data_IF_287517868350
#
_entry.id   IF_287517868350
#
_cell.length_a   1.000
_cell.length_b   1.000
_cell.length_c   1.000
_cell.angle_alpha   90.00
_cell.angle_beta   90.00
_cell.angle_gamma   90.00
#
_symmetry.space_group_name_H-M   'P 1'
#
loop_
_entity.id
_entity.type
_entity.pdbx_description
1 polymer ?
#
# COMPACT_ATOMS: atom_id res chain seq x y z
N UNK A 1 6.30 3.20 -19.70
CA UNK A 1 5.77 1.72 -19.28
C UNK A 1 5.48 1.65 -17.98
N UNK A 2 3.89 2.15 -17.66
CA UNK A 2 3.58 1.83 -16.47
C UNK A 2 3.21 0.52 -16.16
N UNK A 3 4.00 -0.44 -15.42
CA UNK A 3 3.79 -1.60 -15.18
C UNK A 3 2.90 -1.86 -14.08
N UNK A 4 1.44 -2.12 -13.59
CA UNK A 4 0.75 -2.57 -12.66
C UNK A 4 0.74 -3.41 -12.15
N UNK A 5 1.61 -4.52 -11.37
CA UNK A 5 2.12 -5.76 -10.80
C UNK A 5 1.12 -5.53 -9.65
N UNK A 6 -0.27 -5.79 -9.13
CA UNK A 6 -0.55 -5.84 -8.13
C UNK A 6 0.05 -7.50 -7.41
N UNK A 7 1.37 -7.44 -6.78
CA UNK A 7 1.55 -8.26 -6.06
C UNK A 7 1.40 -8.08 -3.98
N UNK A 8 0.60 -8.95 -3.78
CA UNK A 8 0.23 -9.25 -2.22
C UNK A 8 1.26 -9.20 -1.40
N UNK A 9 2.56 -9.15 -1.66
CA UNK A 9 3.64 -9.88 -0.97
C UNK A 9 4.63 -9.06 -1.07
N UNK A 10 5.76 -8.46 0.48
CA UNK A 10 6.64 -7.75 0.21
C UNK A 10 8.01 -8.21 -0.48
N UNK A 11 8.75 -7.76 -0.70
CA UNK A 11 9.72 -8.33 -1.00
C UNK A 11 10.89 -9.11 0.04
N UNK A 12 11.69 -10.25 -0.50
CA UNK A 12 12.53 -10.52 0.33
C UNK A 12 13.37 -11.03 -0.48
N UNK A 13 15.14 -10.88 -0.80
CA UNK A 13 16.00 -11.26 -1.37
C UNK A 13 16.25 -12.60 -1.85
N UNK A 14 16.47 -13.07 -3.06
CA UNK A 14 16.32 -14.34 -3.31
C UNK A 14 17.53 -15.49 -3.80
N UNK A 15 17.08 -16.12 -3.41
CA UNK A 15 18.60 -17.38 -3.45
C UNK A 15 17.52 -18.10 -4.79
N UNK A 16 18.62 -18.45 -5.80
CA UNK A 16 17.73 -19.17 -6.56
C UNK A 16 17.76 -21.19 -6.84
N UNK A 17 17.27 -21.71 -7.32
CA UNK A 17 17.14 -23.42 -7.23
C UNK A 17 15.91 -23.98 -8.73
N UNK A 18 17.19 -24.31 -9.02
CA UNK A 18 16.10 -25.17 -10.72
C UNK A 18 14.96 -26.36 -10.18
N UNK A 19 14.26 -26.41 -11.00
CA UNK A 19 13.98 -27.55 -11.71
C UNK A 19 12.25 -27.83 -11.85
N UNK A 20 11.58 -28.70 -12.42
CA UNK A 20 10.98 -29.27 -13.07
C UNK A 20 9.95 -29.20 -13.68
N UNK A 21 9.77 -29.47 -14.72
CA UNK A 21 8.87 -28.73 -16.00
C UNK A 21 7.55 -29.69 -15.95
N UNK A 22 6.25 -29.64 -15.92
CA UNK A 22 4.88 -30.06 -16.83
C UNK A 22 3.81 -29.16 -17.80
N UNK A 23 4.56 -29.97 -18.60
CA UNK A 23 3.10 -29.67 -19.87
C UNK A 23 2.38 -29.43 -19.22
N UNK A 24 1.20 -28.37 -20.41
CA UNK A 24 0.35 -28.45 -20.74
C UNK A 24 -1.02 -27.37 -20.11
N UNK A 25 -0.95 -26.19 -20.80
CA UNK A 25 -2.49 -25.92 -21.84
C UNK A 25 -2.48 -24.61 -22.13
N UNK A 26 -2.14 -24.34 -23.28
CA UNK A 26 -1.67 -22.82 -24.01
C UNK A 26 -3.57 -22.86 -24.40
N UNK A 27 -3.50 -21.33 -23.72
CA UNK A 27 -5.20 -20.91 -24.30
C UNK A 27 -4.74 -20.15 -25.60
N UNK A 28 -4.98 -20.67 -27.02
CA UNK A 28 -4.85 -19.85 -28.18
C UNK A 28 -5.14 -19.00 -27.59
N UNK A 29 -4.67 -17.64 -28.48
CA UNK A 29 -5.24 -16.23 -28.45
C UNK A 29 -6.26 -15.71 -29.10
N UNK A 30 -7.09 -14.99 -28.32
CA UNK A 30 -7.93 -14.28 -29.17
C UNK A 30 -9.47 -13.85 -28.55
N UNK A 31 -9.98 -14.63 -27.31
CA UNK A 31 -10.88 -14.24 -26.81
C UNK A 31 -10.58 -13.35 -25.29
N UNK A 32 -9.59 -13.49 -25.08
CA UNK A 32 -9.02 -13.02 -23.59
C UNK A 32 -8.96 -11.55 -23.69
N UNK A 33 -8.42 -10.81 -24.90
CA UNK A 33 -8.22 -9.63 -24.91
C UNK A 33 -9.12 -8.49 -24.69
N UNK A 34 -10.13 -8.74 -25.01
CA UNK A 34 -11.11 -7.95 -24.94
C UNK A 34 -11.72 -7.62 -24.07
N UNK A 35 -11.47 -8.49 -22.54
CA UNK A 35 -12.00 -8.27 -21.15
C UNK A 35 -11.55 -7.48 -20.18
N UNK A 36 -9.87 -7.50 -20.58
CA UNK A 36 -9.09 -7.26 -19.37
C UNK A 36 -9.04 -5.85 -18.80
N UNK A 37 -8.89 -4.89 -19.90
CA UNK A 37 -9.55 -3.53 -19.78
C UNK A 37 -10.11 -2.53 -20.68
N UNK A 38 -11.46 -2.60 -20.40
CA UNK A 38 -12.60 -1.73 -21.56
C UNK A 38 -12.00 -0.60 -22.09
N UNK A 39 -12.46 0.04 -23.00
CA UNK A 39 -12.01 1.52 -23.90
C UNK A 39 -10.60 2.05 -24.16
N UNK A 40 -9.84 1.00 -23.53
CA UNK A 40 -8.26 1.11 -24.37
C UNK A 40 -7.87 0.10 -25.30
N UNK A 41 -7.57 0.75 -26.43
CA UNK A 41 -7.00 0.51 -27.46
C UNK A 41 -5.63 -0.60 -27.34
N UNK A 42 -5.64 -1.76 -28.24
CA UNK A 42 -4.78 -2.85 -27.57
C UNK A 42 -3.51 -2.58 -28.60
N UNK A 43 -2.13 -2.59 -28.66
CA UNK A 43 -0.93 -3.02 -30.22
C UNK A 43 -0.20 -3.98 -29.66
N UNK A 44 0.80 -4.39 -30.41
CA UNK A 44 1.74 -5.51 -30.60
C UNK A 44 2.80 -4.54 -29.89
N UNK A 45 4.00 -5.36 -29.36
CA UNK A 45 5.11 -4.81 -28.81
C UNK A 45 5.71 -4.10 -29.72
N UNK A 46 5.77 -5.01 -30.71
CA UNK A 46 6.87 -4.30 -32.02
C UNK A 46 6.04 -2.67 -32.30
N UNK A 47 4.63 -2.74 -32.10
CA UNK A 47 3.62 -1.24 -32.76
C UNK A 47 4.22 -0.40 -32.22
N UNK A 48 4.26 -0.47 -30.65
CA UNK A 48 4.78 0.64 -29.83
C UNK A 48 6.08 0.47 -29.55
N UNK A 49 7.43 0.08 -30.11
CA UNK A 49 8.60 -0.10 -30.63
C UNK A 49 9.11 -0.89 -29.00
N UNK A 50 8.47 -1.78 -28.43
CA UNK A 50 8.93 -2.88 -27.32
C UNK A 50 9.49 -3.89 -27.82
N UNK A 51 10.69 -4.55 -27.87
CA UNK A 51 10.87 -6.11 -27.46
C UNK A 51 9.86 -7.07 -27.11
N UNK A 52 9.41 -7.60 -28.00
CA UNK A 52 8.06 -9.22 -27.19
C UNK A 52 9.09 -10.21 -26.44
N UNK A 53 10.52 -10.33 -26.39
CA UNK A 53 10.60 -11.31 -25.89
C UNK A 53 10.51 -11.23 -24.56
N UNK A 54 11.33 -10.10 -23.56
CA UNK A 54 11.06 -9.47 -22.12
C UNK A 54 9.72 -9.95 -21.76
N UNK A 55 8.60 -9.73 -22.59
CA UNK A 55 7.73 -9.38 -22.23
C UNK A 55 7.43 -11.07 -22.02
N UNK A 56 7.46 -11.90 -23.00
CA UNK A 56 7.01 -13.31 -22.77
C UNK A 56 7.41 -13.69 -21.74
N UNK A 57 8.92 -13.77 -21.32
CA UNK A 57 9.74 -14.51 -20.49
C UNK A 57 9.08 -13.98 -19.23
N UNK A 58 8.63 -12.41 -18.87
CA UNK A 58 7.67 -12.34 -17.18
C UNK A 58 6.45 -13.21 -17.49
N UNK A 59 5.81 -13.68 -18.65
CA UNK A 59 4.43 -14.03 -18.45
C UNK A 59 5.02 -15.67 -18.17
N UNK A 60 5.83 -15.87 -18.45
CA UNK A 60 6.39 -17.44 -18.06
C UNK A 60 6.83 -17.50 -16.30
N UNK A 61 7.74 -16.47 -16.08
CA UNK A 61 7.60 -16.21 -14.38
C UNK A 61 6.40 -16.17 -13.40
N UNK A 62 5.56 -15.48 -14.49
CA UNK A 62 3.71 -15.45 -13.63
C UNK A 62 3.54 -16.84 -13.41
N UNK A 63 3.31 -17.41 -14.91
CA UNK A 63 2.98 -19.16 -15.38
C UNK A 63 3.35 -19.80 -14.08
N UNK A 64 4.58 -19.73 -13.79
CA UNK A 64 5.36 -20.61 -13.06
C UNK A 64 5.38 -20.27 -11.58
N UNK A 65 5.70 -18.94 -10.54
CA UNK A 65 4.92 -18.72 -9.40
C UNK A 65 3.23 -19.07 -9.33
N UNK A 66 2.63 -18.87 -10.08
CA UNK A 66 1.17 -20.06 -9.63
C UNK A 66 1.76 -21.36 -10.02
N UNK A 67 1.97 -21.69 -10.89
CA UNK A 67 2.15 -23.00 -11.14
C UNK A 67 3.04 -23.99 -9.51
N UNK A 68 3.55 -23.08 -8.99
CA UNK A 68 4.76 -23.76 -7.86
C UNK A 68 3.88 -22.83 -6.86
N UNK A 69 2.63 -22.64 -6.85
CA UNK A 69 1.99 -22.53 -5.84
C UNK A 69 2.57 -21.45 -4.80
N UNK A 70 3.54 -20.81 -5.45
CA UNK A 70 4.42 -19.31 -4.87
C UNK A 70 3.07 -18.06 -4.57
N UNK A 71 2.29 -18.09 -5.07
CA UNK A 71 1.44 -17.20 -4.94
C UNK A 71 -0.18 -17.49 -6.15
N UNK A 72 -1.35 -17.43 -5.16
CA UNK A 72 -2.47 -17.90 -5.84
C UNK A 72 -3.07 -17.54 -7.31
N UNK A 73 -2.32 -16.39 -7.26
CA UNK A 73 -3.17 -16.23 -8.46
C UNK A 73 -3.05 -14.16 -8.06
N UNK A 74 -2.89 -13.53 -9.89
CA UNK A 74 -2.56 -12.64 -9.96
C UNK A 74 -3.19 -11.34 -11.37
N UNK A 75 -3.48 -10.91 -11.30
CA UNK A 75 -3.63 -9.68 -12.86
C UNK A 75 -2.74 -8.77 -13.38
N UNK A 76 -2.36 -8.92 -14.17
CA UNK A 76 -1.29 -7.36 -14.79
C UNK A 76 -1.61 -6.79 -16.43
N UNK A 77 -1.16 -5.67 -16.31
CA UNK A 77 -1.24 -5.14 -17.68
C UNK A 77 -0.20 -3.86 -17.77
N UNK A 78 0.59 -4.41 -19.17
CA UNK A 78 1.89 -3.22 -19.65
C UNK A 78 0.97 -2.81 -20.46
N UNK A 79 1.00 -1.17 -20.43
CA UNK A 79 0.60 -0.13 -21.26
C UNK A 79 1.85 1.05 -21.58
N UNK A 80 1.91 1.18 -23.14
CA UNK A 80 2.62 1.98 -23.78
C UNK A 80 1.44 3.14 -24.59
N UNK A 81 2.25 4.35 -24.13
CA UNK A 81 1.66 5.61 -24.89
C UNK A 81 0.05 5.22 -24.90
N UNK A 82 -0.58 4.84 -23.88
CA UNK A 82 -1.94 4.84 -23.75
C UNK A 82 -2.44 3.67 -24.36
N UNK A 83 -2.02 2.52 -25.06
CA UNK A 83 -2.26 1.11 -25.17
C UNK A 83 -2.08 0.12 -24.90
N UNK A 84 -2.53 -1.18 -24.34
CA UNK A 84 -2.59 -2.41 -23.93
C UNK A 84 -1.39 -3.05 -24.41
N UNK A 85 -0.48 -3.51 -24.26
CA UNK A 85 0.71 -4.26 -25.13
C UNK A 85 0.54 -5.88 -24.81
N UNK A 86 0.61 -5.97 -23.17
CA UNK A 86 0.54 -7.05 -22.81
C UNK A 86 -0.74 -7.22 -21.83
N UNK A 87 -1.58 -7.60 -21.39
CA UNK A 87 -2.56 -8.35 -20.04
C UNK A 87 -2.82 -9.62 -20.02
N UNK A 88 -3.07 -10.08 -18.84
CA UNK A 88 -3.59 -11.59 -18.53
C UNK A 88 -3.66 -11.97 -16.94
N UNK A 89 -4.60 -12.74 -16.74
CA UNK A 89 -4.59 -12.80 -15.58
C UNK A 89 -4.38 -14.49 -14.75
N UNK A 90 -3.91 -14.82 -14.11
CA UNK A 90 -3.58 -16.41 -13.48
C UNK A 90 -4.12 -16.90 -12.44
N UNK A 91 -4.20 -18.43 -12.23
CA UNK A 91 -4.42 -18.58 -11.11
C UNK A 91 -5.99 -18.39 -10.61
N UNK A 92 -5.86 -17.93 -9.31
CA UNK A 92 -7.29 -18.27 -8.34
C UNK A 92 -7.32 -16.93 -7.53
N UNK A 93 -8.71 -16.43 -7.24
CA UNK A 93 -8.47 -15.46 -6.52
C UNK A 93 -8.84 -16.11 -4.81
N UNK A 94 -8.92 -17.03 -4.43
CA UNK A 94 -9.22 -18.13 -3.30
C UNK A 94 -8.80 -19.74 -3.67
N UNK A 95 -8.08 -19.98 -2.94
CA UNK A 95 -7.37 -21.28 -2.82
C UNK A 95 -8.50 -22.64 -2.53
N UNK A 96 -8.89 -22.33 -1.99
CA UNK A 96 -10.03 -23.02 -1.54
C UNK A 96 -11.46 -23.38 -2.47
N UNK A 97 -12.33 -22.46 -2.53
CA UNK A 97 -13.45 -22.10 -3.67
C UNK A 97 -12.53 -22.61 -5.52
N UNK A 98 -11.55 -22.34 -5.57
CA UNK A 98 -10.59 -22.39 -6.62
C UNK A 98 -11.19 -21.69 -8.37
N UNK A 99 -11.71 -20.13 -7.72
CA UNK A 99 -12.55 -19.28 -8.54
C UNK A 99 -11.23 -18.49 -9.28
N UNK A 100 -11.91 -18.21 -10.48
CA UNK A 100 -9.85 -17.91 -10.91
C UNK A 100 -10.26 -16.71 -10.95
N UNK A 101 -9.00 -16.12 -11.07
CA UNK A 101 -8.64 -14.46 -10.89
C UNK A 101 -9.05 -13.88 -12.13
N UNK A 102 -9.70 -12.72 -11.93
CA UNK A 102 -10.15 -11.66 -13.21
C UNK A 102 -9.25 -10.48 -12.48
N UNK A 103 -9.32 -9.80 -14.35
CA UNK A 103 -9.11 -7.89 -13.59
C UNK A 103 -10.26 -7.10 -13.19
N UNK A 104 -11.42 -7.76 -12.89
CA UNK A 104 -12.32 -6.86 -12.10
C UNK A 104 -12.33 -7.32 -10.57
N UNK A 105 -11.20 -8.32 -9.89
CA UNK A 105 -10.99 -9.01 -8.54
C UNK A 105 -10.81 -7.88 -8.01
N UNK A 106 -11.07 -7.77 -7.01
CA UNK A 106 -10.61 -6.81 -5.79
C UNK A 106 -9.64 -6.92 -4.73
N UNK A 107 -8.73 -6.18 -4.46
CA UNK A 107 -7.50 -6.78 -3.76
C UNK A 107 -7.42 -5.43 -3.04
N UNK A 108 -6.84 -5.73 -1.85
CA UNK A 108 -5.76 -4.55 -0.72
C UNK A 108 -5.06 -4.20 -1.69
N UNK A 109 -5.02 -3.07 -1.89
CA UNK A 109 -3.70 -2.34 -2.37
C UNK A 109 -2.66 -2.00 -1.16
N UNK A 110 -2.91 -2.08 -0.41
CA UNK A 110 -2.27 -1.54 1.44
C UNK A 110 -1.14 -0.13 1.10
N UNK A 111 -0.32 -0.19 0.79
CA UNK A 111 0.94 1.17 0.72
C UNK A 111 0.20 1.93 -0.56
N UNK A 112 0.12 1.04 -2.03
CA UNK A 112 -0.08 1.75 -2.79
C UNK A 112 -1.48 2.74 -2.95
N UNK A 113 -2.28 3.20 -1.53
CA UNK A 113 -3.49 3.78 -1.26
C UNK A 113 -2.78 5.25 -1.08
N UNK A 114 -1.04 5.15 -0.69
CA UNK A 114 -0.38 6.29 -0.27
C UNK A 114 -0.21 7.43 -1.90
N UNK A 115 -0.14 6.63 -2.86
CA UNK A 115 0.08 7.40 -4.25
C UNK A 115 -1.56 8.18 -4.49
N UNK A 116 -2.61 7.69 -3.87
CA UNK A 116 -3.81 8.21 -3.91
C UNK A 116 -3.97 9.58 -2.85
N UNK A 117 -3.41 9.32 -2.05
CA UNK A 117 -3.40 10.00 -1.23
C UNK A 117 -2.59 11.41 -1.04
N UNK A 118 -1.12 11.17 -1.67
CA UNK A 118 -0.76 12.32 -2.36
C UNK A 118 -0.99 13.04 -2.98
N UNK A 119 -1.52 12.40 -4.31
CA UNK A 119 -2.55 13.46 -5.28
C UNK A 119 -3.39 14.18 -4.39
N UNK A 120 -4.28 13.85 -3.73
CA UNK A 120 -5.36 14.36 -2.76
C UNK A 120 -4.84 15.30 -2.04
N UNK A 121 -3.74 15.19 -1.66
CA UNK A 121 -3.02 16.29 -0.90
C UNK A 121 -2.39 17.09 -1.65
N UNK A 122 -1.97 17.35 -3.00
CA UNK A 122 -1.33 17.86 -4.41
C UNK A 122 -1.92 18.74 -5.02
N UNK A 123 -3.60 18.37 -4.66
CA UNK A 123 -4.60 18.96 -5.37
C UNK A 123 -4.81 20.06 -4.27
N UNK A 124 -4.46 20.21 -3.07
CA UNK A 124 -4.64 21.16 -2.11
C UNK A 124 -4.12 22.20 -2.19
N UNK A 125 -3.03 21.64 -2.12
CA UNK A 125 -1.61 22.63 -2.65
C UNK A 125 -2.22 23.66 -3.73
N UNK A 126 -2.09 22.93 -4.94
CA UNK A 126 -2.54 23.65 -6.26
C UNK A 126 -3.94 24.56 -6.01
N UNK A 127 -4.93 24.14 -5.59
CA UNK A 127 -6.17 25.02 -4.86
C UNK A 127 -5.45 26.27 -3.99
N UNK A 128 -4.22 25.82 -3.64
CA UNK A 128 -3.65 27.40 -2.65
C UNK A 128 -4.11 27.39 -1.35
N UNK A 129 -4.76 26.09 -1.00
CA UNK A 129 -5.44 25.94 0.67
C UNK A 129 -4.32 25.53 1.84
N UNK A 130 -2.87 24.83 1.24
CA UNK A 130 -2.07 24.50 2.07
C UNK A 130 -0.79 24.99 1.35
N UNK A 131 0.50 24.65 1.75
CA UNK A 131 1.24 24.69 0.92
C UNK A 131 2.75 23.62 1.90
N UNK A 132 3.34 23.77 0.94
CA UNK A 132 4.47 22.16 1.59
C UNK A 132 5.17 22.30 2.67
N UNK A 133 5.69 23.71 2.85
CA UNK A 133 6.43 24.27 3.47
C UNK A 133 5.86 24.48 5.13
N UNK A 134 4.04 24.49 4.72
CA UNK A 134 3.57 24.96 6.25
C UNK A 134 3.59 24.03 7.63
N UNK A 135 3.82 24.73 8.21
CA UNK A 135 4.38 23.59 9.72
C UNK A 135 2.96 22.55 10.08
N UNK A 136 3.09 21.27 9.92
CA UNK A 136 1.81 20.34 10.27
C UNK A 136 1.17 21.43 11.53
N UNK A 137 1.63 21.75 12.51
CA UNK A 137 0.91 22.55 13.60
C UNK A 137 0.06 23.14 13.76
N UNK A 138 -0.28 23.68 12.07
CA UNK A 138 -1.03 25.00 11.65
C UNK A 138 -2.57 24.02 11.50
N UNK A 139 -2.44 22.92 11.06
CA UNK A 139 -3.50 22.07 10.73
C UNK A 139 -4.04 21.39 12.10
N UNK A 140 -2.59 21.04 12.31
CA UNK A 140 -3.13 19.60 13.53
C UNK A 140 -2.14 20.09 15.02
N UNK A 141 -2.83 21.10 16.01
CA UNK A 141 -2.56 21.45 16.81
C UNK A 141 -1.55 20.51 17.97
N UNK A 142 -1.87 19.40 18.15
CA UNK A 142 -1.28 18.18 18.61
C UNK A 142 0.07 17.80 18.28
N UNK A 143 0.37 18.31 17.10
CA UNK A 143 1.83 17.89 16.33
C UNK A 143 2.69 19.71 16.65
N UNK A 144 2.41 20.40 17.10
CA UNK A 144 2.88 21.68 17.79
C UNK A 144 4.72 20.65 18.17
N UNK A 145 5.61 21.67 18.21
CA UNK A 145 6.97 21.46 18.48
C UNK A 145 7.36 20.87 20.07
N UNK A 146 6.73 22.14 20.35
CA UNK A 146 6.76 21.72 22.00
C UNK A 146 6.28 20.84 22.63
N UNK A 147 5.30 20.19 21.97
CA UNK A 147 4.25 18.89 22.42
C UNK A 147 5.21 17.48 21.94
N UNK A 148 6.32 17.73 21.26
CA UNK A 148 6.95 16.60 20.22
C UNK A 148 7.87 16.37 21.28
N UNK A 149 8.61 14.75 21.22
CA UNK A 149 9.33 14.17 21.69
C UNK A 149 10.34 13.46 20.64
N UNK A 150 11.53 13.84 21.00
CA UNK A 150 12.38 12.97 20.18
C UNK A 150 13.28 11.82 21.20
N UNK A 151 13.60 10.39 20.57
CA UNK A 151 13.85 9.42 21.50
C UNK A 151 15.33 9.46 21.53
N UNK A 152 15.38 9.69 22.67
CA UNK A 152 17.40 9.38 22.49
C UNK A 152 17.93 7.75 22.76
N UNK A 153 19.01 7.93 22.00
CA UNK A 153 19.49 6.52 21.42
C UNK A 153 18.31 5.23 21.49
N UNK A 154 17.08 5.75 20.61
CA UNK A 154 16.40 4.80 20.68
C UNK A 154 15.52 4.07 21.86
N UNK A 155 15.96 4.42 23.03
CA UNK A 155 15.47 4.62 23.83
C UNK A 155 14.43 5.63 24.53
N UNK A 156 13.07 5.22 24.97
CA UNK A 156 12.29 6.38 25.49
C UNK A 156 13.13 6.35 27.10
N UNK A 157 13.24 7.65 27.40
CA UNK A 157 13.75 7.40 29.04
C UNK A 157 12.30 7.96 29.82
N UNK A 158 11.94 7.14 30.62
CA UNK A 158 10.76 7.09 31.28
C UNK A 158 11.19 8.56 32.09
N UNK A 159 12.23 9.11 32.65
CA UNK A 159 12.74 10.43 33.01
C UNK A 159 11.79 11.62 32.07
N UNK A 160 11.57 12.73 32.63
CA UNK A 160 10.73 14.19 31.83
C UNK A 160 12.32 14.81 31.39
N UNK A 161 13.53 14.26 31.59
CA UNK A 161 14.91 15.09 31.19
C UNK A 161 15.56 14.61 30.03
N UNK A 162 15.12 13.49 29.48
CA UNK A 162 15.94 12.82 28.31
C UNK A 162 15.81 12.68 26.72
N UNK A 163 14.07 13.10 26.50
CA UNK A 163 13.64 13.17 25.54
C UNK A 163 14.06 14.50 24.73
N UNK A 164 14.85 15.00 24.12
CA UNK A 164 14.45 16.20 23.43
C UNK A 164 13.40 16.61 22.41
N UNK A 165 12.82 17.74 22.79
CA UNK A 165 11.88 18.32 21.58
C UNK A 165 12.91 18.65 20.72
N UNK A 166 12.05 18.60 19.91
CA UNK A 166 12.69 18.84 18.18
C UNK A 166 13.24 20.27 17.74
N UNK A 167 13.97 20.75 17.54
CA UNK A 167 14.42 22.24 17.57
C UNK A 167 14.01 22.54 16.09
N UNK A 168 13.32 21.72 15.21
CA UNK A 168 12.42 22.60 13.84
C UNK A 168 11.19 22.00 14.10
N UNK A 169 10.15 22.95 13.25
CA UNK A 169 9.09 22.29 13.02
C UNK A 169 8.95 21.32 12.13
N UNK A 170 7.57 20.12 12.44
CA UNK A 170 7.27 19.39 11.46
C UNK A 170 6.95 19.95 10.29
N UNK A 171 7.36 19.81 9.09
CA UNK A 171 6.40 20.50 7.78
C UNK A 171 5.90 19.28 7.05
N UNK A 172 4.46 19.91 6.08
CA UNK A 172 4.04 19.35 5.75
C UNK A 172 5.34 18.09 4.49
N UNK A 173 5.88 18.63 3.75
CA UNK A 173 6.69 17.94 3.12
C UNK A 173 7.80 16.86 3.71
N UNK A 174 7.77 17.32 5.10
CA UNK A 174 8.33 16.02 5.41
C UNK A 174 7.65 14.83 5.93
N UNK A 175 6.31 14.72 5.93
CA UNK A 175 5.96 13.64 5.68
C UNK A 175 5.45 13.13 4.41
N UNK A 176 5.28 14.22 3.69
CA UNK A 176 5.27 13.57 2.28
C UNK A 176 6.59 12.31 1.59
N UNK A 177 7.92 12.86 2.20
CA UNK A 177 9.11 12.24 2.12
C UNK A 177 9.43 11.40 2.86
N UNK A 178 8.66 10.85 3.95
CA UNK A 178 9.04 10.01 4.88
C UNK A 178 10.14 10.88 5.83
N UNK A 179 10.19 11.77 6.16
CA UNK A 179 11.20 12.70 6.78
C UNK A 179 11.17 13.24 8.19
N UNK A 180 9.63 12.54 8.56
CA UNK A 180 9.01 13.39 9.62
C UNK A 180 9.79 13.38 11.24
N UNK A 181 10.69 12.41 11.47
CA UNK A 181 10.76 11.74 12.61
C UNK A 181 9.77 10.45 13.25
N UNK A 182 8.70 10.44 12.86
CA UNK A 182 7.84 9.22 12.69
C UNK A 182 8.32 8.03 12.46
N UNK A 183 8.11 6.72 12.39
CA UNK A 183 8.45 5.34 12.98
C UNK A 183 7.46 4.61 12.67
N UNK A 184 7.14 3.50 11.32
CA UNK A 184 6.35 2.01 11.47
C UNK A 184 6.69 1.55 12.97
N UNK A 185 7.21 1.59 13.67
CA UNK A 185 7.79 0.73 14.96
C UNK A 185 8.31 -0.46 14.76
N UNK A 186 8.56 -1.70 15.08
CA UNK A 186 9.61 -2.62 14.49
C UNK A 186 8.74 -2.86 13.04
N UNK A 187 9.91 -3.20 12.04
CA UNK A 187 9.27 -3.78 10.82
C UNK A 187 8.36 -4.85 11.26
N UNK A 188 7.40 -5.28 10.13
CA UNK A 188 6.23 -5.77 10.11
C UNK A 188 6.58 -7.44 10.18
N UNK A 189 6.00 -7.92 12.08
CA UNK A 189 6.23 -9.18 11.95
C UNK A 189 7.42 -9.37 13.19
N UNK A 190 8.23 -8.22 13.21
CA UNK A 190 9.37 -8.51 14.19
C UNK A 190 9.31 -7.90 15.48
N UNK A 191 9.43 -8.13 16.68
CA UNK A 191 9.87 -8.07 17.94
C UNK A 191 10.24 -6.82 18.13
N UNK A 192 9.93 -5.76 19.16
CA UNK A 192 10.39 -4.37 19.36
C UNK A 192 11.55 -4.45 20.19
N UNK A 193 12.68 -3.58 19.35
CA UNK A 193 13.76 -3.75 19.94
C UNK A 193 14.17 -2.60 20.93
N UNK A 194 13.39 -1.64 20.93
CA UNK A 194 13.27 -0.44 21.81
C UNK A 194 11.70 0.38 22.16
N UNK A 195 11.82 0.69 23.24
CA UNK A 195 10.52 1.34 24.31
C UNK A 195 10.39 2.33 23.51
N UNK A 196 10.77 2.91 22.30
CA UNK A 196 9.76 3.80 21.53
C UNK A 196 9.31 3.04 20.29
N UNK A 197 9.83 2.07 19.75
CA UNK A 197 9.26 1.04 18.25
C UNK A 197 7.99 0.29 19.12
N UNK A 198 8.35 -0.31 20.83
CA UNK A 198 7.20 -0.87 21.19
C UNK A 198 6.10 0.14 21.58
N UNK A 199 6.11 1.28 21.99
CA UNK A 199 4.58 2.58 21.77
C UNK A 199 3.72 2.57 20.69
N UNK A 200 4.67 2.22 19.34
CA UNK A 200 4.37 2.57 18.28
C UNK A 200 3.23 1.89 17.62
N UNK A 201 4.08 -0.15 18.11
CA UNK A 201 3.05 -0.84 18.11
C UNK A 201 2.15 -1.28 18.61
N UNK A 202 1.90 -0.69 20.43
CA UNK A 202 0.88 -0.54 21.20
C UNK A 202 -0.12 0.16 20.93
N UNK A 203 0.10 1.15 19.92
CA UNK A 203 -0.99 2.21 19.33
C UNK A 203 -1.21 1.83 18.24
N UNK A 204 -0.95 0.41 17.10
CA UNK A 204 -1.54 0.22 16.26
C UNK A 204 -2.31 -1.26 16.71
N UNK A 205 -2.13 -1.81 18.05
CA UNK A 205 -2.59 -2.91 18.88
C UNK A 205 -4.34 -2.26 18.99
N UNK A 206 -4.27 -0.97 19.39
CA UNK A 206 -5.29 -0.09 20.07
C UNK A 206 -6.06 0.11 18.85
N UNK A 207 -5.84 0.04 17.64
CA UNK A 207 -6.32 0.32 16.39
C UNK A 207 -6.94 -1.04 15.57
N UNK A 208 -6.13 -2.36 15.44
CA UNK A 208 -6.72 -3.33 15.57
C UNK A 208 -7.82 -4.06 16.12
N UNK A 209 -7.88 -3.48 17.27
CA UNK A 209 -9.19 -3.92 18.14
C UNK A 209 -9.98 -3.23 18.18
N UNK A 210 -9.78 -1.69 17.39
CA UNK A 210 -11.20 -1.18 17.11
C UNK A 210 -11.07 -0.01 18.35
N UNK A 211 -10.15 0.49 19.59
CA UNK A 211 -10.24 0.97 20.87
C UNK A 211 -10.04 2.34 19.93
N UNK A 212 -9.06 2.44 18.95
CA UNK A 212 -8.56 4.05 18.53
C UNK A 212 -9.16 3.74 16.71
N UNK A 213 -10.07 4.30 16.08
CA UNK A 213 -11.38 4.26 14.96
C UNK A 213 -11.12 5.05 14.47
N UNK A 214 -10.80 6.34 14.64
CA UNK A 214 -11.07 7.77 14.00
C UNK A 214 -10.00 7.94 13.47
N UNK A 215 -9.56 8.41 12.38
CA UNK A 215 -7.86 9.21 12.07
C UNK A 215 -7.76 10.54 12.82
N UNK A 216 -8.73 11.31 13.11
CA UNK A 216 -8.33 12.12 14.11
C UNK A 216 -7.76 11.65 15.40
N UNK A 217 -8.73 11.03 16.11
CA UNK A 217 -8.25 10.36 17.33
C UNK A 217 -6.59 9.96 17.47
N UNK A 218 -6.40 8.86 15.97
CA UNK A 218 -5.05 8.11 15.72
C UNK A 218 -4.06 9.02 15.73
N UNK A 219 -4.26 10.32 14.97
CA UNK A 219 -3.12 11.18 14.97
C UNK A 219 -3.11 11.80 16.31
N UNK A 220 -3.97 12.33 16.87
CA UNK A 220 -3.80 12.87 18.45
C UNK A 220 -2.75 11.91 19.25
N UNK A 221 -3.47 10.58 18.72
CA UNK A 221 -2.37 9.74 20.27
C UNK A 221 -0.85 9.22 18.95
N UNK A 222 -0.61 9.31 17.78
CA UNK A 222 0.50 9.43 17.32
C UNK A 222 1.41 10.29 17.81
N UNK A 223 0.73 11.84 18.22
CA UNK A 223 1.86 12.66 18.52
C UNK A 223 1.98 12.91 19.93
N UNK A 224 1.76 12.14 20.35
CA UNK A 224 2.24 11.69 21.64
C UNK A 224 3.69 10.54 21.54
N UNK A 225 3.71 10.02 20.51
CA UNK A 225 4.45 9.30 20.60
C UNK A 225 6.09 9.92 20.48
N UNK A 226 7.04 9.12 20.77
CA UNK A 226 8.42 10.14 20.25
C UNK A 226 8.86 9.89 18.92
N UNK A 227 9.38 10.80 18.13
CA UNK A 227 9.99 10.60 16.78
C UNK A 227 11.52 9.87 17.31
N UNK A 228 11.82 9.30 15.98
CA UNK A 228 13.43 8.91 16.10
C UNK A 228 14.16 9.95 15.58
N UNK A 229 14.08 11.04 15.29
CA UNK A 229 14.88 12.12 14.90
C UNK A 229 14.49 13.25 14.80
N UNK A 230 15.37 14.51 14.37
CA UNK A 230 14.84 15.59 14.23
C UNK A 230 13.80 15.57 12.42
N UNK A 231 12.54 16.26 12.37
CA UNK A 231 11.97 16.58 11.04
C UNK A 231 13.03 17.30 9.64
N UNK A 232 13.23 16.39 8.86
CA UNK A 232 13.85 16.97 7.47
C UNK A 232 15.63 16.47 7.75
N UNK A 233 15.62 15.22 8.91
CA UNK A 233 16.72 15.11 9.03
C UNK A 233 17.08 13.67 7.85
N UNK A 234 17.03 12.84 8.32
CA UNK A 234 16.72 11.34 7.22
C UNK A 234 15.62 10.92 7.14
N UNK A 235 15.66 9.87 6.17
CA UNK A 235 14.59 9.29 5.77
C UNK A 235 14.05 8.11 6.32
N UNK A 236 12.75 7.49 6.82
CA UNK A 236 12.36 6.59 7.48
C UNK A 236 10.76 6.40 7.09
N UNK A 237 10.79 5.39 6.55
CA UNK A 237 9.15 4.67 6.06
C UNK A 237 8.20 4.66 7.48
N UNK A 238 7.20 5.45 7.25
CA UNK A 238 6.42 5.86 8.31
C UNK A 238 4.53 6.26 8.49
N UNK A 239 4.06 5.71 9.60
CA UNK A 239 2.92 6.37 9.54
C UNK A 239 2.35 8.28 9.23
N UNK A 240 3.53 8.61 8.68
CA UNK A 240 3.51 10.27 7.82
C UNK A 240 2.39 10.13 6.41
N UNK A 241 1.97 9.50 6.43
CA UNK A 241 0.73 9.56 5.27
C UNK A 241 -0.46 9.52 6.06
N UNK A 242 -0.78 8.82 7.18
CA UNK A 242 -1.93 9.02 7.90
C UNK A 242 -2.17 10.29 8.61
N UNK A 243 -0.73 11.03 8.53
CA UNK A 243 -1.51 12.37 9.10
C UNK A 243 -1.34 13.60 7.86
N UNK A 244 -1.31 13.04 6.65
CA UNK A 244 -1.35 13.52 5.41
C UNK A 244 -2.99 13.71 5.29
N UNK A 245 -2.96 12.29 5.29
CA UNK A 245 -4.70 11.86 5.21
C UNK A 245 -5.55 12.95 6.29
N UNK A 246 -5.31 13.07 7.77
CA UNK A 246 -5.87 13.96 8.51
C UNK A 246 -5.57 15.27 8.90
N UNK A 247 -4.71 15.72 7.20
CA UNK A 247 -4.31 17.16 7.10
C UNK A 247 -5.52 17.42 5.83
N UNK A 248 -5.34 16.66 5.23
CA UNK A 248 -6.88 16.41 3.95
C UNK A 248 -8.25 16.66 4.84
N UNK A 249 -8.90 15.96 5.66
CA UNK A 249 -9.89 16.15 6.37
C UNK A 249 -9.96 17.89 7.12
N UNK A 250 -9.29 17.80 7.30
CA UNK A 250 -9.08 19.33 8.57
C UNK A 250 -9.41 20.13 7.33
N UNK A 251 -8.56 20.48 6.15
CA UNK A 251 -8.64 21.41 5.43
C UNK A 251 -9.69 21.57 4.30
N UNK A 252 -10.28 20.23 4.08
CA UNK A 252 -11.19 19.74 3.25
C UNK A 252 -12.55 20.03 4.13
N UNK A 253 -12.55 20.12 5.24
CA UNK A 253 -13.94 19.83 6.60
C UNK A 253 -14.70 18.14 5.57
N UNK A 254 -14.10 17.51 5.15
CA UNK A 254 -14.38 16.45 4.82
C UNK A 254 -14.07 14.57 5.36
N UNK A 255 -14.77 13.92 5.55
CA UNK A 255 -14.17 12.72 6.17
C UNK A 255 -13.04 12.36 4.61
N UNK A 256 -11.73 11.47 5.02
CA UNK A 256 -11.01 11.37 4.03
C UNK A 256 -11.22 10.51 2.92
N UNK A 257 -12.25 9.56 3.15
CA UNK A 257 -12.54 8.26 2.03
C UNK A 257 -13.97 9.52 1.06
N UNK A 258 -14.57 10.35 1.57
CA UNK A 258 -15.31 11.22 0.79
C UNK A 258 -14.89 12.15 0.31
N UNK A 259 -13.79 12.87 0.59
CA UNK A 259 -12.91 13.56 0.09
C UNK A 259 -11.84 13.09 -1.31
N UNK A 260 -11.43 12.11 -1.02
CA UNK A 260 -10.68 11.19 -1.95
C UNK A 260 -11.72 10.77 -3.42
N UNK A 261 -12.57 10.37 -2.89
CA UNK A 261 -13.94 9.98 -3.56
C UNK A 261 -14.11 10.77 -4.98
N UNK A 262 -14.30 11.82 -4.08
CA UNK A 262 -14.78 13.16 -4.84
C UNK A 262 -13.68 14.19 -5.66
N UNK A 263 -12.50 14.18 -5.04
CA UNK A 263 -11.30 14.97 -5.59
C UNK A 263 -10.68 13.88 -6.89
N UNK A 264 -10.76 12.50 -6.58
CA UNK A 264 -9.68 11.71 -7.37
C UNK A 264 -10.46 10.22 -7.67
N UNK A 265 -11.14 9.77 -6.97
CA UNK A 265 -11.29 8.31 -7.52
C UNK A 265 -12.37 8.68 -8.51
N UNK A 266 -13.59 9.87 -8.75
CA UNK A 266 -14.60 9.72 -9.39
C UNK A 266 -14.17 10.75 -10.42
N UNK A 267 -13.33 11.44 -10.18
CA UNK A 267 -12.76 12.23 -11.59
C UNK A 267 -11.96 11.11 -12.51
N UNK A 268 -11.15 10.53 -11.70
CA UNK A 268 -10.28 9.68 -12.45
C UNK A 268 -10.97 8.33 -13.06
N UNK A 269 -12.49 8.02 -12.86
CA UNK A 269 -13.86 6.92 -12.88
C UNK A 269 -12.92 5.26 -12.42
N UNK A 270 -12.50 5.69 -11.32
CA UNK A 270 -11.43 4.26 -10.26
C UNK A 270 -12.42 3.53 -9.60
N UNK A 271 -13.94 3.55 -10.18
CA UNK A 271 -15.15 3.05 -9.85
C UNK A 271 -14.67 1.81 -8.78
N UNK A 272 -13.64 0.76 -8.92
CA UNK A 272 -13.95 -0.50 -7.71
C UNK A 272 -12.46 0.08 -6.95
N UNK A 273 -12.26 1.02 -6.64
CA UNK A 273 -11.37 1.75 -5.52
C UNK A 273 -12.04 2.26 -4.25
N UNK A 274 -11.92 2.11 -3.14
CA UNK A 274 -12.95 2.15 -2.04
C UNK A 274 -12.10 1.60 -0.78
N UNK A 275 -12.34 2.54 0.24
CA UNK A 275 -11.94 2.47 1.69
C UNK A 275 -12.41 1.03 2.50
N UNK A 276 -13.81 1.04 1.76
CA UNK A 276 -14.88 -0.37 2.63
C UNK A 276 -15.30 -1.02 1.54
N UNK A 277 -15.23 -2.13 1.43
CA UNK A 277 -15.84 -2.98 0.38
C UNK A 277 -17.98 -2.71 0.48
N UNK A 278 -18.31 -2.02 -1.21
CA UNK A 278 -19.78 -2.39 -0.95
C UNK A 278 -20.25 -3.19 -0.89
N UNK A 279 -21.54 -3.17 -0.45
CA UNK A 279 -22.76 -4.26 -0.19
C UNK A 279 -22.64 -5.23 -1.44
N UNK A 280 -22.33 -6.75 -1.16
CA UNK A 280 -23.12 -7.12 -2.25
C UNK A 280 -21.39 -7.78 -3.30
N UNK A 281 -20.12 -6.76 -2.98
CA UNK A 281 -18.91 -6.77 -3.89
C UNK A 281 -18.33 -8.19 -3.18
N UNK A 282 -18.23 -8.41 -2.23
CA UNK A 282 -17.50 -9.61 -1.48
C UNK A 282 -17.04 -10.67 -2.73
N UNK A 283 -17.85 -11.28 -2.81
CA UNK A 283 -17.65 -12.37 -4.08
C UNK A 283 -16.38 -11.97 -4.82
N UNK A 284 -16.17 -10.56 -5.22
CA UNK A 284 -15.13 -10.22 -6.20
C UNK A 284 -13.83 -10.15 -5.12
N UNK A 285 -13.85 -10.13 -3.87
CA UNK A 285 -12.53 -9.80 -3.22
C UNK A 285 -11.22 -10.95 -2.69
N UNK A 286 -10.27 -11.14 -3.58
CA UNK A 286 -9.36 -11.68 -3.13
C UNK A 286 -9.38 -12.27 -1.78
N UNK A 287 -8.95 -13.24 -1.39
CA UNK A 287 -8.23 -14.20 -0.74
C UNK A 287 -6.95 -14.04 -0.10
N UNK A 288 -6.58 -12.91 0.89
CA UNK A 288 -5.13 -12.71 1.45
C UNK A 288 -3.96 -13.74 2.06
N UNK A 289 -3.44 -14.08 1.11
CA UNK A 289 -2.20 -15.18 1.68
C UNK A 289 -1.21 -14.57 1.89
N UNK A 290 -0.24 -14.88 2.39
CA UNK A 290 1.25 -14.58 3.02
C UNK A 290 1.98 -16.17 2.86
N UNK A 291 3.63 -15.45 1.61
CA UNK A 291 3.95 -16.37 1.98
C UNK A 291 4.58 -17.23 2.99
N UNK A 292 4.80 -18.17 3.52
CA UNK A 292 5.75 -19.25 4.39
C UNK A 292 7.19 -19.03 3.96
N UNK A 293 8.26 -18.13 4.68
CA UNK A 293 9.14 -18.47 4.91
C UNK A 293 10.45 -19.84 4.53
N UNK A 294 10.66 -20.04 3.55
CA UNK A 294 11.53 -21.58 3.86
C UNK A 294 11.11 -22.53 3.13
N UNK A 295 9.67 -22.40 2.68
CA UNK A 295 9.05 -24.04 2.10
C UNK A 295 9.36 -23.91 0.46
N UNK A 296 10.42 -25.34 0.13
CA UNK A 296 10.30 -25.45 -0.99
C UNK A 296 9.12 -26.09 -1.27
N UNK A 297 7.71 -26.46 -0.13
CA UNK A 297 6.67 -27.23 -0.36
C UNK A 297 5.96 -26.41 -1.22
N UNK A 298 4.79 -27.58 -1.92
CA UNK A 298 3.64 -26.73 -2.34
C UNK A 298 2.61 -26.48 -1.65
N UNK A 299 2.87 -26.33 -0.32
CA UNK A 299 2.01 -25.64 0.73
C UNK A 299 2.66 -24.28 1.89
N UNK A 300 3.06 -22.94 0.57
CA UNK A 300 3.45 -22.08 0.85
C UNK A 300 3.10 -21.23 1.35
N UNK A 301 2.02 -21.20 1.40
CA UNK A 301 0.89 -19.75 1.13
C UNK A 301 0.02 -20.11 3.01
N UNK A 302 0.27 -19.02 3.63
CA UNK A 302 -1.10 -18.63 4.94
C UNK A 302 -2.23 -18.16 4.68
N UNK A 303 -3.28 -18.52 4.95
CA UNK A 303 -4.17 -17.81 5.06
C UNK A 303 -4.29 -16.54 6.32
N UNK A 304 -3.96 -15.25 5.63
CA UNK A 304 -3.67 -13.99 6.72
C UNK A 304 -5.57 -13.49 6.78
N UNK A 305 -6.49 -13.28 5.32
CA UNK A 305 -7.62 -12.55 5.61
C UNK A 305 -8.30 -13.30 4.18
N UNK A 306 -9.59 -13.78 5.18
CA UNK A 306 -10.02 -14.52 4.00
C UNK A 306 -11.57 -13.69 3.64
N UNK A 307 -11.57 -13.46 2.13
CA UNK A 307 -12.57 -12.90 1.64
C UNK A 307 -13.82 -12.76 1.83
N UNK A 308 -14.47 -14.04 2.51
CA UNK A 308 -15.75 -14.04 3.21
C UNK A 308 -15.80 -13.56 4.48
N UNK A 309 -14.68 -13.63 5.35
CA UNK A 309 -14.73 -12.84 6.91
C UNK A 309 -13.91 -11.83 6.99
N UNK A 310 -13.41 -10.93 5.54
CA UNK A 310 -12.62 -10.01 5.82
C UNK A 310 -13.53 -8.80 6.75
N UNK A 311 -13.22 -7.97 7.41
CA UNK A 311 -13.18 -6.38 8.33
C UNK A 311 -13.43 -5.45 7.02
N UNK A 312 -12.85 -5.37 6.12
CA UNK A 312 -12.56 -4.49 4.86
C UNK A 312 -13.42 -4.40 3.55
#
# INVERSE_FOLDING_TARGET
AVVVAIMTSPPHPATAAEGGAADGCSPSGGEARGAALPGRPWATAEEVGMDPGPLDELEEQFRRAVGNNELPGLAYAILRDGKVVRASAFGVKDLDSREPWRFDTLCRLYSMTKSVAVVGLMALVEDGLLALNDPVSKYLPAFRQERLQIAHNEEVVKSDEQNATPTREMKIIHLLTHSSGLSYGPAMGDESSCASEESYRQLMQRVDTGEVSALGSYCDELAKLPLRYQPGERWEYSYSIDVVGRIMEVVSGKRLDEYLRERVIEPLKLNDTTFSLPEGQCGRLATFYRRRPDTNSNDSLDLVDAAASSRW
#
